data_IF_608399187995
#
_entry.id   IF_608399187995
#
_cell.length_a   1.000
_cell.length_b   1.000
_cell.length_c   1.000
_cell.angle_alpha   90.00
_cell.angle_beta   90.00
_cell.angle_gamma   90.00
#
_symmetry.space_group_name_H-M   'P 1'
#
loop_
_entity.id
_entity.type
_entity.pdbx_description
1 polymer ?
#
# COMPACT_ATOMS: atom_id res chain seq x y z
N UNK A 1 3.45 8.00 -8.16
CA UNK A 1 2.82 6.64 -8.43
C UNK A 1 2.30 6.60 -9.74
N UNK A 2 1.32 7.41 -10.56
CA UNK A 2 1.01 7.46 -11.89
C UNK A 2 2.20 6.41 -12.59
N UNK A 3 3.31 7.03 -12.64
CA UNK A 3 4.25 6.77 -13.25
C UNK A 3 4.84 5.36 -13.55
N UNK A 4 4.84 4.54 -12.08
CA UNK A 4 5.12 3.39 -11.98
C UNK A 4 4.04 2.65 -12.57
N UNK A 5 2.62 2.82 -11.79
CA UNK A 5 1.52 2.28 -12.81
C UNK A 5 1.46 1.84 -13.72
N UNK A 6 1.61 3.07 -14.65
CA UNK A 6 2.15 2.58 -16.11
C UNK A 6 3.15 1.72 -16.23
N UNK A 7 4.06 1.89 -16.09
CA UNK A 7 5.45 1.67 -16.28
C UNK A 7 5.32 -0.06 -16.05
N UNK A 8 4.67 -0.23 -14.83
CA UNK A 8 4.85 -1.80 -14.42
C UNK A 8 2.96 -1.93 -14.91
N UNK A 9 2.45 -1.60 -15.40
CA UNK A 9 1.04 -2.09 -15.63
C UNK A 9 0.35 -2.51 -14.51
N UNK A 10 0.34 -1.88 -13.58
CA UNK A 10 -0.56 -1.76 -11.70
C UNK A 10 -2.14 -1.25 -12.69
N UNK A 11 -3.04 -1.99 -11.92
CA UNK A 11 -4.31 -1.85 -11.64
C UNK A 11 -4.44 -1.05 -10.72
N UNK A 12 -5.86 -0.14 -10.33
CA UNK A 12 -6.25 0.38 -9.20
C UNK A 12 -6.03 -0.36 -8.40
N UNK A 13 -6.34 -1.55 -8.32
CA UNK A 13 -6.44 -2.08 -6.77
C UNK A 13 -5.21 -2.43 -6.59
N UNK A 14 -3.85 -2.61 -7.09
CA UNK A 14 -2.26 -2.61 -6.81
C UNK A 14 -1.53 -1.54 -6.18
N UNK A 15 -2.30 -0.34 -6.97
CA UNK A 15 -2.35 1.22 -6.44
C UNK A 15 -3.08 1.43 -5.52
N UNK A 16 -4.22 0.97 -4.82
CA UNK A 16 -4.73 1.20 -3.78
C UNK A 16 -4.13 1.50 -2.54
N UNK A 17 -3.59 0.60 -1.80
CA UNK A 17 -2.72 0.33 -0.60
C UNK A 17 -1.99 1.86 -0.43
N UNK A 18 -1.21 1.92 -1.72
CA UNK A 18 -0.43 2.88 -1.17
C UNK A 18 -0.83 4.85 -1.52
N UNK A 19 -1.76 4.50 -2.21
CA UNK A 19 -2.46 5.56 -2.56
C UNK A 19 -3.01 5.76 -1.18
N UNK A 20 -3.98 5.22 -0.87
CA UNK A 20 -4.37 4.92 0.72
C UNK A 20 -3.54 5.59 1.73
N UNK A 21 -2.30 4.81 2.15
CA UNK A 21 -1.54 4.90 2.61
C UNK A 21 -0.53 6.69 2.54
N UNK A 22 -0.39 7.34 1.14
CA UNK A 22 -0.32 7.86 1.36
C UNK A 22 -1.33 9.48 1.91
N UNK A 23 -2.28 8.83 1.25
CA UNK A 23 -3.57 9.73 1.75
C UNK A 23 -3.67 10.37 3.18
N UNK A 24 -3.42 9.11 4.10
CA UNK A 24 -3.91 9.06 5.28
C UNK A 24 -2.57 9.51 5.97
N UNK A 25 -1.58 8.97 5.77
CA UNK A 25 -0.25 9.03 6.93
C UNK A 25 0.81 9.51 6.08
N UNK A 26 0.37 10.16 4.71
CA UNK A 26 1.72 10.76 3.99
C UNK A 26 2.88 10.37 3.47
N UNK A 27 4.03 10.57 3.18
CA UNK A 27 5.16 9.90 3.42
C UNK A 27 5.71 9.81 4.55
N UNK A 28 5.59 8.30 5.32
CA UNK A 28 6.29 7.68 6.36
C UNK A 28 7.71 7.61 6.11
N UNK A 29 8.40 8.16 5.05
CA UNK A 29 9.63 7.22 4.31
C UNK A 29 9.50 6.07 4.34
N UNK A 30 11.10 5.03 4.47
CA UNK A 30 11.43 4.30 4.40
C UNK A 30 9.87 2.94 5.27
N UNK A 31 9.57 3.88 5.99
CA UNK A 31 8.25 3.02 6.49
C UNK A 31 6.55 2.61 6.37
N UNK A 32 6.74 3.61 5.04
CA UNK A 32 5.46 3.36 4.14
C UNK A 32 5.16 1.95 3.83
N UNK A 33 5.82 1.28 2.84
CA UNK A 33 5.49 0.02 2.48
C UNK A 33 5.26 -0.91 3.75
N UNK A 34 5.31 -0.58 5.08
CA UNK A 34 4.59 -1.46 6.07
C UNK A 34 3.02 -1.03 6.48
N UNK A 35 2.82 0.42 6.63
CA UNK A 35 1.54 0.71 6.35
C UNK A 35 1.01 0.01 5.02
N UNK A 36 1.42 0.00 3.76
CA UNK A 36 0.76 -0.53 2.66
C UNK A 36 0.35 -1.90 3.09
N UNK A 37 1.50 -2.42 3.41
CA UNK A 37 0.95 -3.98 3.63
C UNK A 37 -0.39 -4.24 4.91
N UNK A 38 -0.19 -3.42 5.98
CA UNK A 38 -1.11 -3.19 7.11
C UNK A 38 -2.44 -2.60 6.53
N UNK A 39 -2.63 -2.44 5.48
CA UNK A 39 -3.28 -1.88 4.59
C UNK A 39 -4.03 -2.79 3.56
N UNK A 40 -3.34 -3.86 3.17
CA UNK A 40 -4.10 -5.20 2.84
C UNK A 40 -4.19 -6.01 3.66
N UNK A 41 -3.58 -6.21 4.63
CA UNK A 41 -3.97 -6.77 5.37
C UNK A 41 -5.34 -6.77 6.24
N UNK A 42 -5.64 -5.20 6.57
CA UNK A 42 -6.87 -5.04 6.96
C UNK A 42 -8.10 -5.40 5.96
N UNK A 43 -7.78 -5.01 5.03
CA UNK A 43 -8.66 -5.18 3.74
C UNK A 43 -8.85 -6.84 3.88
N UNK A 44 -8.17 -7.76 4.28
CA UNK A 44 -7.93 -8.86 4.34
C UNK A 44 -8.15 -9.79 3.23
N UNK A 45 -6.85 -8.84 2.10
CA UNK A 45 -6.31 -9.53 1.34
C UNK A 45 -4.97 -10.57 1.39
N UNK A 46 -4.70 -10.75 2.52
CA UNK A 46 -3.56 -11.69 2.93
C UNK A 46 -4.16 -12.90 2.98
N UNK A 47 -4.02 -14.17 2.12
CA UNK A 47 -4.10 -15.27 2.53
C UNK A 47 -3.05 -16.52 2.31
N UNK A 48 -3.09 -17.53 3.18
CA UNK A 48 -2.13 -18.49 3.63
C UNK A 48 -1.76 -19.04 1.96
N UNK A 49 -0.71 -18.57 1.62
CA UNK A 49 -0.09 -18.75 0.35
C UNK A 49 0.05 -17.76 -0.96
N UNK A 50 -0.67 -16.44 -0.54
CA UNK A 50 -0.66 -15.62 -1.34
C UNK A 50 0.99 -15.55 -1.25
N UNK A 51 1.46 -14.36 -2.45
CA UNK A 51 2.63 -13.75 -2.77
C UNK A 51 2.23 -12.08 -2.68
N UNK A 52 2.86 -11.61 -1.85
CA UNK A 52 3.01 -10.02 -1.92
C UNK A 52 4.37 -9.16 -2.14
N UNK A 53 4.45 -8.59 -3.51
CA UNK A 53 5.63 -7.66 -4.05
C UNK A 53 5.75 -6.23 -3.69
N UNK A 54 6.62 -6.21 -2.40
CA UNK A 54 7.14 -4.60 -2.18
C UNK A 54 7.90 -3.75 -2.92
N UNK A 55 7.75 -2.89 -3.45
CA UNK A 55 8.95 -2.08 -4.24
C UNK A 55 8.51 -0.72 -3.90
N UNK A 56 10.36 -0.40 -3.42
CA UNK A 56 10.44 0.93 -2.81
C UNK A 56 11.42 1.92 -3.64
N UNK A 57 11.16 2.98 -3.67
CA UNK A 57 12.26 3.76 -4.25
C UNK A 57 12.75 5.02 -3.08
N UNK A 58 14.21 4.99 -3.12
CA UNK A 58 14.79 6.09 -2.50
C UNK A 58 15.44 6.83 -3.39
N UNK A 59 16.19 7.68 -2.48
CA UNK A 59 17.30 9.02 -3.28
C UNK A 59 18.04 7.96 -3.81
N UNK A 60 18.19 8.80 -5.07
CA UNK A 60 19.78 8.59 -6.00
C UNK A 60 19.46 7.52 -6.67
N UNK A 61 18.60 6.87 -7.20
CA UNK A 61 18.27 5.63 -8.51
C UNK A 61 17.94 4.59 -7.58
N UNK A 62 18.06 4.28 -6.33
CA UNK A 62 17.75 3.22 -5.34
C UNK A 62 16.49 2.36 -5.27
N UNK A 63 16.20 1.09 -5.81
CA UNK A 63 15.29 0.35 -5.65
C UNK A 63 15.32 -0.57 -4.61
N UNK A 64 14.72 -0.87 -4.00
CA UNK A 64 14.42 -2.41 -2.90
C UNK A 64 13.01 -3.15 -3.69
N UNK A 65 13.26 -3.87 -3.77
CA UNK A 65 12.09 -5.06 -4.41
C UNK A 65 11.94 -6.25 -3.59
N UNK A 66 11.06 -6.80 -2.88
CA UNK A 66 11.13 -8.09 -1.34
C UNK A 66 9.58 -8.54 -2.09
N UNK A 67 9.54 -10.19 -2.22
CA UNK A 67 8.70 -11.04 -2.65
C UNK A 67 8.24 -11.52 -1.37
N UNK A 68 7.36 -11.51 -0.75
CA UNK A 68 6.97 -12.30 0.60
C UNK A 68 5.55 -13.61 0.03
N UNK A 69 5.61 -14.37 1.17
CA UNK A 69 5.29 -15.46 0.72
C UNK A 69 4.40 -15.52 2.59
N UNK A 70 2.98 -15.35 2.44
CA UNK A 70 1.53 -15.54 3.49
C UNK A 70 1.55 -16.88 3.86
N UNK A 71 2.96 -17.07 5.17
CA UNK A 71 2.49 -18.34 6.12
C UNK A 71 1.44 -18.28 6.39
N UNK A 72 0.19 -17.38 6.93
CA UNK A 72 -0.85 -18.00 7.32
C UNK A 72 -1.99 -17.01 6.94
N UNK A 73 -3.11 -17.07 6.75
CA UNK A 73 -4.16 -16.18 6.27
C UNK A 73 -4.49 -15.19 7.74
N UNK A 74 -4.48 -13.74 7.32
CA UNK A 74 -4.94 -12.54 8.16
C UNK A 74 -6.14 -12.69 7.87
N UNK A 75 -6.48 -12.57 9.33
CA UNK A 75 -7.87 -12.37 10.07
C UNK A 75 -8.04 -10.77 10.07
N UNK A 76 -8.42 -9.93 9.69
CA UNK A 76 -8.53 -8.41 10.20
C UNK A 76 -9.66 -8.44 11.05
N UNK A 77 -10.70 -9.28 11.70
CA UNK A 77 -11.15 -8.90 12.92
C UNK A 77 -10.17 -9.47 14.06
N UNK A 78 -9.52 -10.10 13.58
CA UNK A 78 -8.68 -10.72 14.99
C UNK A 78 -7.11 -9.68 14.76
N UNK A 79 -6.79 -9.23 13.63
CA UNK A 79 -5.55 -8.35 13.82
C UNK A 79 -5.71 -7.14 14.59
N UNK A 80 -4.41 -6.38 15.50
CA UNK A 80 -3.90 -5.53 15.81
C UNK A 80 -3.56 -4.45 14.75
N UNK A 81 -3.56 -3.32 13.77
CA UNK A 81 -3.21 -2.81 12.67
C UNK A 81 -3.13 -1.24 13.11
N UNK A 82 -2.50 -0.12 11.81
CA UNK A 82 -3.01 1.17 11.79
C UNK A 82 -4.27 1.46 11.63
N UNK A 83 -4.89 0.15 10.62
CA UNK A 83 -5.95 0.72 10.01
C UNK A 83 -7.52 -0.14 10.40
N UNK A 84 -7.13 -0.77 11.62
CA UNK A 84 -8.53 -1.47 11.91
C UNK A 84 -9.47 -0.80 12.50
N UNK A 85 -9.76 0.60 13.22
CA UNK A 85 -10.56 1.65 13.14
C UNK A 85 -11.46 1.92 12.71
N UNK A 86 -10.83 2.18 11.46
CA UNK A 86 -11.84 2.95 10.13
C UNK A 86 -11.28 2.57 8.66
N UNK A 87 -10.42 1.24 8.73
CA UNK A 87 -10.40 0.57 7.47
C UNK A 87 -11.79 0.39 6.38
N UNK A 88 -12.44 0.50 6.97
CA UNK A 88 -14.10 0.22 6.18
C UNK A 88 -14.38 1.94 5.36
N UNK A 89 -14.01 2.57 6.28
CA UNK A 89 -13.84 4.42 5.58
C UNK A 89 -13.22 4.56 3.87
N UNK A 90 -12.43 3.27 3.96
CA UNK A 90 -11.14 3.37 2.23
C UNK A 90 -11.92 2.62 1.37
N UNK A 91 -11.56 2.35 0.33
CA UNK A 91 -10.56 3.56 -0.25
C UNK A 91 -11.39 5.14 -0.28
N UNK A 92 -10.92 6.02 -0.32
CA UNK A 92 -11.86 7.33 -0.68
C UNK A 92 -11.35 7.48 -2.18
N UNK A 93 -11.87 8.97 -2.65
CA UNK A 93 -11.63 9.16 -4.01
C UNK A 93 -10.33 10.04 -3.74
N UNK A 94 -9.21 9.91 -4.44
CA UNK A 94 -8.25 10.83 -4.51
C UNK A 94 -8.04 11.06 -5.86
N UNK A 95 -7.81 12.92 -6.10
CA UNK A 95 -7.50 13.37 -7.20
C UNK A 95 -6.28 12.78 -7.53
N UNK A 96 -6.54 11.96 -9.11
CA UNK A 96 -4.85 12.09 -9.65
C UNK A 96 -3.80 13.26 -9.96
N UNK A 97 -4.20 14.55 -9.88
CA UNK A 97 -3.07 15.44 -10.03
C UNK A 97 -3.96 16.44 -8.95
N UNK A 98 -3.11 16.69 -8.01
CA UNK A 98 -3.27 18.33 -7.55
C UNK A 98 -2.00 19.10 -7.89
N UNK A 99 -2.36 20.14 -8.64
CA UNK A 99 -1.34 21.27 -8.73
C UNK A 99 -0.65 21.60 -7.55
N UNK A 100 0.65 21.80 -7.69
CA UNK A 100 1.84 22.46 -6.71
C UNK A 100 1.07 23.97 -6.72
N UNK A 101 0.37 24.50 -5.90
CA UNK A 101 -0.13 25.75 -6.33
C UNK A 101 1.26 26.80 -5.72
N UNK A 102 2.26 27.12 -6.73
CA UNK A 102 3.17 28.35 -6.51
C UNK A 102 2.42 29.31 -5.54
#
# INVERSE_FOLDING_TARGET
>A
LDELEKNLELTDWHMEPSRMTLYRFGNTSSSSLWYELAYAEAKGRIKRGHRTWQIAFGSGFKCNSAVWRALKTINPAKEKNPWMNEIDNFPVHVPRITPISS
#
